data_IF_059566603215
#
_entry.id   IF_059566603215
#
_cell.length_a   1.000
_cell.length_b   1.000
_cell.length_c   1.000
_cell.angle_alpha   90.00
_cell.angle_beta   90.00
_cell.angle_gamma   90.00
#
_symmetry.space_group_name_H-M   'P 1'
#
loop_
_entity.id
_entity.type
_entity.pdbx_description
1 polymer ?
#
# COMPACT_ATOMS: atom_id res chain seq x y z
N UNK A 1 -19.06 11.40 4.88
CA UNK A 1 -20.54 10.96 5.48
C UNK A 1 -19.96 9.59 5.69
N UNK A 2 -20.58 9.13 7.02
CA UNK A 2 -20.09 8.44 7.46
C UNK A 2 -21.46 6.81 6.82
N UNK A 3 -20.70 5.61 6.25
CA UNK A 3 -21.73 4.99 5.56
C UNK A 3 -21.86 3.48 7.06
N UNK A 4 -22.61 3.15 7.07
CA UNK A 4 -22.98 1.89 7.85
C UNK A 4 -22.72 0.79 6.77
N UNK A 5 -22.13 0.13 6.80
CA UNK A 5 -21.60 -0.90 5.56
C UNK A 5 -22.52 -2.33 6.06
N UNK A 6 -22.95 -2.46 7.58
CA UNK A 6 -24.16 -3.57 7.31
C UNK A 6 -25.22 -3.15 7.05
N UNK A 7 -25.61 -2.18 6.03
CA UNK A 7 -26.90 -2.06 6.02
C UNK A 7 -26.93 -1.45 4.65
N UNK A 8 -28.36 -1.65 3.80
CA UNK A 8 -28.42 -1.14 2.41
C UNK A 8 -27.93 -1.89 1.28
N UNK A 9 -27.87 -1.38 0.01
CA UNK A 9 -27.08 -2.09 -0.85
C UNK A 9 -25.74 -1.92 -0.90
N UNK A 10 -25.49 -3.58 -0.96
CA UNK A 10 -24.18 -4.03 -0.64
C UNK A 10 -23.07 -3.60 -2.25
N UNK A 11 -23.05 -3.52 -3.09
CA UNK A 11 -22.34 -3.08 -4.43
C UNK A 11 -22.41 -1.60 -4.49
N UNK A 12 -23.40 -1.03 -3.97
CA UNK A 12 -23.35 0.23 -3.90
C UNK A 12 -22.40 1.01 -2.85
N UNK A 13 -22.20 0.69 -1.52
CA UNK A 13 -21.87 0.54 -0.33
C UNK A 13 -20.47 0.31 -0.51
N UNK A 14 -20.04 -0.77 -1.15
CA UNK A 14 -18.78 -1.37 -1.37
C UNK A 14 -17.79 0.17 -2.28
N UNK A 15 -18.63 0.11 -3.37
CA UNK A 15 -18.39 0.94 -4.60
C UNK A 15 -17.48 2.19 -4.08
N UNK A 16 -19.24 3.20 -3.52
CA UNK A 16 -19.20 4.52 -3.06
C UNK A 16 -17.82 4.49 -1.50
N UNK A 17 -17.73 3.39 -0.90
CA UNK A 17 -16.69 3.83 -0.34
C UNK A 17 -15.33 3.31 -0.20
N UNK A 18 -15.24 2.36 -1.69
CA UNK A 18 -13.88 1.65 -2.26
C UNK A 18 -13.38 3.32 -3.21
N UNK A 19 -14.63 3.92 -4.11
CA UNK A 19 -13.85 5.37 -4.62
C UNK A 19 -13.11 6.03 -4.22
N UNK A 20 -13.26 7.07 -2.75
CA UNK A 20 -12.50 7.57 -2.48
C UNK A 20 -11.37 7.22 -1.43
N UNK A 21 -10.73 5.88 -1.09
CA UNK A 21 -9.85 5.32 -1.43
C UNK A 21 -8.91 5.19 -2.62
N UNK A 22 -8.73 4.87 -3.55
CA UNK A 22 -8.82 4.83 -4.56
C UNK A 22 -8.04 5.87 -5.36
N UNK A 23 -9.05 7.18 -5.26
CA UNK A 23 -8.64 8.32 -5.54
C UNK A 23 -7.59 9.01 -4.96
N UNK A 24 -7.32 8.86 -3.17
CA UNK A 24 -6.23 8.87 -2.99
C UNK A 24 -5.05 8.33 -3.13
N UNK A 25 -4.82 6.91 -2.95
CA UNK A 25 -4.06 6.36 -3.90
C UNK A 25 -3.38 7.07 -5.06
N UNK A 26 -4.08 7.19 -6.07
CA UNK A 26 -4.22 7.73 -7.44
C UNK A 26 -3.62 9.31 -6.58
N UNK A 27 -3.55 10.35 -5.89
CA UNK A 27 -4.06 11.95 -5.90
C UNK A 27 -1.95 11.31 -5.16
N UNK A 28 -2.28 10.41 -4.28
CA UNK A 28 -0.76 9.86 -3.59
C UNK A 28 0.41 9.81 -4.62
N UNK A 29 0.31 9.20 -5.63
CA UNK A 29 0.92 8.70 -7.22
C UNK A 29 1.20 10.10 -7.55
N UNK A 30 0.14 11.13 -8.31
CA UNK A 30 0.86 12.57 -8.70
C UNK A 30 1.79 13.19 -7.99
N UNK A 31 1.33 13.43 -6.59
CA UNK A 31 2.39 14.22 -6.31
C UNK A 31 3.71 13.48 -6.01
N UNK A 32 4.22 12.05 -5.64
CA UNK A 32 5.36 11.95 -5.53
C UNK A 32 6.02 11.93 -6.79
N UNK A 33 4.99 12.06 -8.03
CA UNK A 33 5.58 12.00 -9.10
C UNK A 33 6.15 14.22 -9.39
N UNK A 34 4.97 14.83 -8.93
CA UNK A 34 5.52 16.34 -8.73
C UNK A 34 6.93 16.34 -8.45
N UNK A 35 7.23 15.71 -7.00
CA UNK A 35 7.93 15.83 -5.97
C UNK A 35 9.34 15.52 -6.79
N UNK A 36 9.42 14.20 -7.36
CA UNK A 36 10.25 14.01 -8.30
C UNK A 36 10.58 14.87 -8.86
N UNK A 37 9.71 15.29 -10.02
CA UNK A 37 9.95 16.60 -11.12
C UNK A 37 10.42 17.40 -10.41
N UNK A 38 10.36 18.15 -9.16
CA UNK A 38 10.78 19.12 -8.90
C UNK A 38 12.41 19.08 -8.61
N UNK A 39 12.53 18.16 -7.71
CA UNK A 39 13.86 17.78 -6.93
C UNK A 39 14.68 17.14 -8.32
N UNK A 40 14.32 16.42 -9.30
CA UNK A 40 15.16 16.33 -10.92
C UNK A 40 15.30 17.42 -11.74
N UNK A 41 14.41 18.82 -11.41
CA UNK A 41 14.73 19.66 -12.30
C UNK A 41 15.35 20.50 -11.78
N UNK A 42 15.18 21.11 -10.58
CA UNK A 42 16.32 21.84 -9.88
C UNK A 42 16.92 21.84 -9.09
N UNK A 43 17.15 20.74 -8.43
CA UNK A 43 18.56 20.13 -7.77
C UNK A 43 19.64 18.83 -8.35
N UNK A 44 18.97 19.03 -9.81
CA UNK A 44 19.60 17.84 -10.70
C UNK A 44 19.65 16.49 -10.55
N UNK A 45 20.51 15.93 -10.90
CA UNK A 45 20.45 14.19 -11.12
C UNK A 45 21.17 13.36 -9.67
N UNK A 46 22.34 14.00 -9.34
CA UNK A 46 22.67 13.51 -7.78
C UNK A 46 21.72 13.57 -6.76
N UNK A 47 20.89 14.81 -6.68
CA UNK A 47 19.92 14.83 -5.59
C UNK A 47 18.77 14.03 -5.99
N UNK A 48 18.43 13.97 -7.25
CA UNK A 48 17.29 12.58 -7.60
C UNK A 48 17.71 11.90 -7.24
N UNK A 49 19.05 10.73 -7.61
CA UNK A 49 19.86 9.67 -6.67
C UNK A 49 19.44 9.60 -5.72
N UNK A 50 19.67 10.18 -5.07
CA UNK A 50 19.69 10.29 -3.44
C UNK A 50 18.37 10.55 -2.71
N UNK A 51 17.58 11.13 -3.49
CA UNK A 51 15.93 10.82 -3.02
C UNK A 51 15.37 9.58 -3.82
N UNK A 52 15.35 9.53 -4.82
CA UNK A 52 15.15 8.11 -5.13
C UNK A 52 15.53 6.34 -4.42
N UNK A 53 16.93 6.22 -4.33
CA UNK A 53 17.36 5.49 -3.64
C UNK A 53 16.77 5.79 -1.73
N UNK A 54 16.62 6.73 -1.22
CA UNK A 54 16.00 6.81 -0.16
C UNK A 54 14.19 6.31 0.07
N UNK A 55 13.71 6.34 -1.16
CA UNK A 55 12.81 6.12 -1.04
C UNK A 55 12.16 4.39 -0.97
N UNK A 56 12.80 3.79 -1.60
CA UNK A 56 13.01 2.45 -1.49
C UNK A 56 12.62 1.37 0.14
N UNK A 57 13.74 2.72 0.63
CA UNK A 57 13.86 2.49 2.25
C UNK A 57 12.99 2.36 2.86
N UNK A 58 12.32 4.23 3.01
CA UNK A 58 11.27 4.35 3.69
C UNK A 58 9.43 3.96 2.97
N UNK A 59 9.60 3.33 1.75
CA UNK A 59 8.79 2.42 1.34
C UNK A 59 8.77 1.18 2.43
N UNK A 60 10.12 0.40 2.57
CA UNK A 60 10.03 -0.44 3.04
C UNK A 60 9.14 -0.01 4.82
N UNK A 61 9.84 0.97 5.46
CA UNK A 61 9.57 1.11 6.60
C UNK A 61 8.43 1.42 6.49
N UNK A 62 7.50 2.37 5.90
CA UNK A 62 6.04 2.93 6.13
C UNK A 62 5.51 1.63 6.39
N UNK A 63 5.76 0.62 5.28
CA UNK A 63 5.08 -0.07 4.88
C UNK A 63 4.40 -1.33 6.56
N UNK A 64 5.85 -1.53 7.22
CA UNK A 64 5.66 -2.01 8.28
C UNK A 64 4.35 -1.26 9.21
N UNK A 65 4.50 0.20 9.14
CA UNK A 65 3.50 0.90 9.93
C UNK A 65 2.11 0.62 9.40
N UNK A 66 2.05 0.91 8.02
CA UNK A 66 0.34 1.08 7.36
C UNK A 66 0.17 -0.28 7.11
N UNK A 67 0.92 -1.65 7.61
CA UNK A 67 0.09 -3.16 8.17
C UNK A 67 -0.14 -3.29 9.09
N UNK A 68 0.35 -2.57 10.35
CA UNK A 68 -0.03 -2.24 11.84
C UNK A 68 -1.14 -1.36 11.85
N UNK A 69 -1.26 -0.31 11.17
CA UNK A 69 -2.64 0.39 10.93
C UNK A 69 -3.79 -0.09 10.13
N UNK A 70 -3.42 -1.09 9.32
CA UNK A 70 -4.46 -1.58 8.65
C UNK A 70 -5.32 -2.89 9.05
N UNK A 71 -4.19 -4.06 9.95
CA UNK A 71 -4.59 -4.92 11.10
C UNK A 71 -5.68 -4.45 11.85
N UNK A 72 -5.11 -3.23 13.25
CA UNK A 72 -5.41 -2.93 14.08
C UNK A 72 -7.25 -2.27 13.63
N UNK A 73 -7.23 -2.21 12.08
CA UNK A 73 -8.02 -1.11 11.44
C UNK A 73 -9.29 -2.16 11.30
N UNK A 74 -8.88 -3.89 10.89
CA UNK A 74 -9.68 -4.76 10.95
C UNK A 74 -10.56 -5.15 12.32
N UNK A 75 -9.44 -5.09 12.93
CA UNK A 75 -10.11 -5.46 14.23
C UNK A 75 -11.03 -4.10 15.32
N UNK A 76 -10.87 -2.93 15.18
CA UNK A 76 -11.89 -2.28 15.15
C UNK A 76 -12.91 -2.23 14.16
N UNK A 77 -12.89 -2.83 13.48
CA UNK A 77 -14.10 -2.44 12.05
C UNK A 77 -15.47 -4.09 12.56
N UNK A 78 -14.48 -4.82 12.95
CA UNK A 78 -15.18 -5.87 13.70
C UNK A 78 -16.24 -5.30 14.46
N UNK A 79 -15.33 -4.97 15.68
CA UNK A 79 -15.55 -4.43 17.16
C UNK A 79 -17.33 -3.19 16.58
N UNK A 80 -16.76 -2.46 15.67
CA UNK A 80 -17.62 -1.76 15.53
C UNK A 80 -19.19 -2.26 15.07
N UNK A 81 -19.07 -3.29 13.45
CA UNK A 81 -19.72 -4.04 13.49
C UNK A 81 -20.71 -4.81 14.59
N UNK A 82 -19.93 -5.73 15.80
CA UNK A 82 -20.65 -6.12 16.58
C UNK A 82 -21.30 -5.34 17.84
N UNK A 83 -21.26 -3.70 17.72
CA UNK A 83 -21.71 -3.05 18.61
C UNK A 83 -21.11 -2.70 19.98
N UNK A 84 -19.82 -3.19 20.02
CA UNK A 84 -19.23 -3.63 21.33
C UNK A 84 -18.07 -2.44 21.61
N UNK A 85 -19.09 -1.18 22.13
CA UNK A 85 -18.49 0.19 22.13
C UNK A 85 -17.30 -0.06 23.08
N UNK A 86 -17.45 -0.55 24.01
CA UNK A 86 -16.05 -0.55 24.72
C UNK A 86 -14.73 -1.07 24.69
N UNK A 87 -15.57 -2.65 24.09
CA UNK A 87 -13.88 -3.22 23.38
C UNK A 87 -13.14 -2.40 21.99
N UNK A 88 -14.00 -1.64 21.43
CA UNK A 88 -13.58 -1.16 20.24
C UNK A 88 -13.24 0.35 20.77
N UNK A 89 -13.13 0.36 21.81
CA UNK A 89 -12.38 2.07 22.77
C UNK A 89 -11.09 1.59 23.36
N UNK A 90 -10.92 0.64 23.77
CA UNK A 90 -10.09 -0.08 24.55
C UNK A 90 -8.77 -0.94 23.40
N UNK A 91 -9.60 -1.11 21.73
CA UNK A 91 -8.94 -1.64 21.04
C UNK A 91 -8.45 -0.25 20.52
N UNK A 92 -8.82 1.33 20.24
CA UNK A 92 -8.37 2.46 20.02
C UNK A 92 -7.11 2.61 20.79
N UNK A 93 -7.28 2.67 21.91
CA UNK A 93 -6.35 2.51 22.82
C UNK A 93 -5.25 1.87 22.86
N UNK A 94 -5.24 0.45 22.88
CA UNK A 94 -4.10 -0.43 22.83
C UNK A 94 -3.00 -0.23 21.86
N UNK A 95 -4.33 -0.37 20.50
CA UNK A 95 -3.53 -0.60 18.96
C UNK A 95 -2.76 0.88 19.02
N UNK A 96 -3.00 2.06 19.42
CA UNK A 96 -2.33 3.84 19.07
C UNK A 96 -1.43 3.23 19.71
N UNK A 97 -1.40 3.03 21.42
CA UNK A 97 -0.08 2.98 22.27
C UNK A 97 1.41 1.93 21.59
N UNK A 98 0.84 1.04 21.14
CA UNK A 98 1.54 0.03 20.43
C UNK A 98 1.80 0.23 19.33
N UNK A 99 1.22 1.20 18.08
CA UNK A 99 1.67 1.38 17.15
C UNK A 99 2.56 3.00 17.20
N UNK A 100 2.47 3.70 17.74
CA UNK A 100 2.84 5.01 18.50
C UNK A 100 4.59 4.53 18.95
N UNK A 101 4.18 3.51 19.51
CA UNK A 101 5.71 2.97 20.24
C UNK A 101 6.65 2.26 19.37
N UNK A 102 6.10 0.99 18.01
CA UNK A 102 6.20 0.84 16.83
C UNK A 102 7.01 1.93 16.20
N UNK A 103 6.32 2.90 16.45
CA UNK A 103 7.11 3.75 14.85
C UNK A 103 8.23 4.71 15.86
N UNK A 104 8.23 5.19 17.09
CA UNK A 104 9.04 5.79 17.77
C UNK A 104 10.34 4.99 17.78
N UNK A 105 10.20 4.01 17.66
CA UNK A 105 11.37 2.45 17.87
C UNK A 105 11.85 2.42 16.79
N UNK A 106 11.25 2.57 15.89
CA UNK A 106 11.56 2.62 14.02
C UNK A 106 12.16 3.97 13.76
N UNK A 107 11.61 5.13 14.34
CA UNK A 107 12.52 6.19 14.17
C UNK A 107 13.95 5.99 14.77
N UNK A 108 13.89 5.33 16.22
CA UNK A 108 15.20 5.73 16.66
C UNK A 108 16.52 4.53 16.39
N UNK A 109 15.52 3.61 16.16
CA UNK A 109 16.78 2.30 15.11
C UNK A 109 16.98 2.71 14.07
N UNK A 110 16.39 3.81 12.80
CA UNK A 110 17.19 4.62 11.74
C UNK A 110 18.10 5.22 12.05
N UNK A 111 17.99 6.74 13.04
CA UNK A 111 18.63 7.16 12.75
C UNK A 111 20.26 6.53 13.84
N UNK A 112 19.75 5.57 15.03
CA UNK A 112 21.13 4.55 15.35
C UNK A 112 21.76 4.01 14.30
N UNK A 113 21.14 3.44 13.13
CA UNK A 113 21.42 2.84 12.16
C UNK A 113 22.37 4.00 10.93
N UNK A 114 21.65 4.57 10.77
CA UNK A 114 21.86 5.47 9.74
C UNK A 114 23.16 5.48 8.53
N UNK A 115 24.57 5.09 9.61
CA UNK A 115 25.52 4.66 8.85
C UNK A 115 25.63 3.42 8.24
N UNK A 116 24.75 2.48 8.81
CA UNK A 116 24.92 1.23 8.26
C UNK A 116 23.49 1.10 7.16
N UNK A 117 22.50 1.76 7.70
CA UNK A 117 22.21 1.64 5.94
C UNK A 117 22.40 2.01 5.06
N UNK A 118 23.53 3.43 4.71
CA UNK A 118 24.43 3.69 4.01
C UNK A 118 24.98 2.50 3.51
N UNK A 119 25.58 2.00 4.18
CA UNK A 119 26.67 1.26 3.95
C UNK A 119 26.34 -0.11 3.43
N UNK A 120 24.88 -0.82 3.96
CA UNK A 120 24.25 -1.76 3.41
C UNK A 120 23.94 -1.36 2.02
N UNK A 121 23.20 -0.18 1.88
CA UNK A 121 22.69 0.21 0.40
C UNK A 121 23.39 0.44 -0.15
N UNK A 122 25.24 0.54 -0.42
CA UNK A 122 25.73 0.78 -1.26
C UNK A 122 26.03 1.93 -1.83
N UNK A 123 25.60 3.07 -0.93
CA UNK A 123 25.94 4.08 -1.25
C UNK A 123 26.78 5.03 -1.84
N UNK A 124 27.21 5.69 -2.97
CA UNK A 124 28.31 5.87 -3.80
C UNK A 124 28.90 7.32 -2.33
N UNK A 125 29.80 6.58 -2.55
CA UNK A 125 30.58 8.11 -1.20
C UNK A 125 30.27 9.28 -1.84
N UNK A 126 30.00 10.14 -3.15
CA UNK A 126 29.88 11.21 -3.73
C UNK A 126 28.46 11.95 -3.09
N UNK A 127 27.29 10.47 -3.13
CA UNK A 127 26.18 10.85 -2.91
C UNK A 127 25.87 10.64 -1.29
N UNK A 128 26.80 10.15 -0.55
CA UNK A 128 26.35 9.81 0.91
C UNK A 128 25.91 10.96 1.74
N UNK A 129 26.44 12.26 1.61
CA UNK A 129 26.31 13.43 1.90
C UNK A 129 24.71 14.18 1.92
N UNK A 130 24.50 14.12 0.11
CA UNK A 130 23.32 14.60 0.29
C UNK A 130 22.41 13.78 0.38
N UNK A 131 22.11 12.29 0.68
CA UNK A 131 21.35 11.12 1.05
C UNK A 131 20.90 10.96 2.68
N UNK A 132 22.32 11.42 3.10
CA UNK A 132 22.07 11.36 5.19
C UNK A 132 21.55 12.91 4.99
N UNK A 133 21.60 13.60 4.35
CA UNK A 133 21.10 15.42 4.63
C UNK A 133 19.35 15.04 4.55
N UNK A 134 19.02 14.12 3.45
CA UNK A 134 17.43 13.93 3.20
C UNK A 134 16.59 13.16 4.22
N UNK A 135 18.19 11.56 4.29
CA UNK A 135 17.23 10.95 5.46
C UNK A 135 17.00 11.61 6.80
N UNK A 136 18.09 12.48 7.11
CA UNK A 136 17.55 13.18 8.39
C UNK A 136 16.49 13.43 8.68
N UNK A 137 16.35 14.39 7.39
CA UNK A 137 15.32 15.08 7.58
C UNK A 137 13.84 13.76 7.40
N UNK A 138 13.69 12.87 6.24
CA UNK A 138 12.86 12.95 6.50
C UNK A 138 11.83 11.81 7.15
N UNK A 139 13.12 11.31 7.55
CA UNK A 139 13.05 10.39 9.15
C UNK A 139 12.11 10.81 10.05
N UNK A 140 12.18 12.00 10.68
CA UNK A 140 11.48 12.73 10.85
C UNK A 140 9.83 12.90 11.05
N UNK A 141 9.82 12.50 9.75
CA UNK A 141 8.18 12.04 9.09
C UNK A 141 7.94 10.48 9.52
N UNK A 142 8.52 10.05 9.65
CA UNK A 142 8.06 8.59 10.43
C UNK A 142 6.71 8.54 11.09
N UNK A 143 6.40 9.61 11.85
CA UNK A 143 5.70 9.27 13.29
C UNK A 143 4.78 10.60 12.50
N UNK A 144 4.81 11.32 11.54
CA UNK A 144 3.34 11.87 10.98
C UNK A 144 2.99 10.68 9.85
N UNK A 145 3.71 10.16 9.37
CA UNK A 145 3.00 8.85 8.90
C UNK A 145 2.33 7.98 9.37
N UNK A 146 2.87 7.54 10.72
CA UNK A 146 2.03 6.99 11.47
C UNK A 146 0.77 7.71 11.83
N UNK A 147 0.92 8.85 12.00
CA UNK A 147 -0.50 8.97 12.56
C UNK A 147 -1.75 9.24 11.47
N UNK A 148 -0.74 9.90 10.35
CA UNK A 148 -2.03 10.07 9.54
C UNK A 148 -2.50 8.73 9.50
N UNK A 149 -1.77 7.59 9.02
CA UNK A 149 -2.49 6.21 8.44
C UNK A 149 -3.36 5.99 9.44
N UNK A 150 -3.05 5.54 11.01
CA UNK A 150 -3.62 5.13 12.28
C UNK A 150 -5.23 5.93 12.47
N UNK A 151 -4.85 7.30 11.73
CA UNK A 151 -6.57 8.03 11.97
C UNK A 151 -6.86 7.93 10.53
N UNK A 152 -6.41 7.52 9.77
CA UNK A 152 -7.11 7.03 8.78
C UNK A 152 -7.82 5.76 8.16
N UNK A 153 -6.87 4.83 9.22
CA UNK A 153 -7.37 3.46 8.61
C UNK A 153 -8.75 3.12 10.20
N UNK A 154 -8.51 4.14 11.34
CA UNK A 154 -9.68 4.58 12.53
C UNK A 154 -11.11 5.08 11.46
N UNK A 155 -11.24 5.92 10.68
CA UNK A 155 -12.47 6.90 10.10
C UNK A 155 -12.48 5.57 9.11
N UNK A 156 -11.28 4.40 8.47
CA UNK A 156 -12.30 3.51 7.23
C UNK A 156 -12.93 2.40 7.92
N UNK A 157 -12.32 2.30 9.27
CA UNK A 157 -13.11 1.00 10.42
C UNK A 157 -14.47 1.26 10.65
N UNK A 158 -15.01 2.47 10.77
CA UNK A 158 -16.49 2.78 10.73
C UNK A 158 -17.00 3.17 9.23
N UNK A 159 -16.81 3.05 8.29
CA UNK A 159 -17.36 3.37 7.00
C UNK A 159 -16.89 5.05 6.46
N UNK A 160 -15.90 5.76 7.30
CA UNK A 160 -15.47 6.96 6.54
C UNK A 160 -14.26 6.85 6.08
N UNK A 161 -14.54 6.84 4.44
CA UNK A 161 -12.95 7.07 3.61
C UNK A 161 -12.64 8.34 3.09
N UNK A 162 -13.96 9.10 3.04
CA UNK A 162 -13.73 10.71 2.78
C UNK A 162 -12.90 11.32 3.09
N UNK A 163 -13.22 11.59 4.50
CA UNK A 163 -12.46 12.32 5.20
C UNK A 163 -10.83 12.04 5.33
N UNK A 164 -9.95 10.59 5.41
CA UNK A 164 -8.72 10.43 5.34
C UNK A 164 -8.08 11.45 3.42
N UNK A 165 -9.13 11.40 2.63
CA UNK A 165 -8.97 11.59 1.19
C UNK A 165 -8.83 12.86 1.35
N UNK A 166 -9.78 13.45 2.55
CA UNK A 166 -9.54 15.37 1.98
C UNK A 166 -8.27 16.04 2.95
N UNK A 167 -7.89 15.15 4.11
CA UNK A 167 -6.46 15.76 4.69
C UNK A 167 -5.68 14.91 3.49
N UNK A 168 -5.41 14.12 3.32
CA UNK A 168 -4.52 13.88 2.24
C UNK A 168 -4.43 14.99 0.79
N UNK A 169 -5.31 15.15 0.21
CA UNK A 169 -5.26 16.32 -0.54
C UNK A 169 -4.94 17.53 -0.16
N UNK A 170 -5.30 17.80 1.33
CA UNK A 170 -4.33 18.70 1.37
C UNK A 170 -3.04 19.18 1.69
N UNK A 171 -2.76 17.90 2.30
CA UNK A 171 -1.03 17.45 2.69
C UNK A 171 -0.48 17.25 1.04
N UNK A 172 -1.25 16.69 0.07
CA UNK A 172 -0.69 16.75 -1.05
C UNK A 172 -0.51 18.15 -1.81
N UNK A 173 -1.42 19.03 -1.92
CA UNK A 173 -1.29 20.61 -2.52
C UNK A 173 -0.19 21.10 -1.31
N UNK A 174 -0.53 20.96 -0.11
CA UNK A 174 0.55 22.01 0.34
C UNK A 174 2.13 21.63 0.40
N UNK A 175 2.35 19.36 0.14
CA UNK A 175 3.26 19.54 -0.27
C UNK A 175 4.19 20.16 -1.31
N UNK A 176 3.40 19.84 -2.43
CA UNK A 176 4.00 20.47 -3.59
C UNK A 176 3.63 22.08 -3.38
N UNK A 177 3.02 22.79 -2.89
CA UNK A 177 3.65 24.35 -2.69
C UNK A 177 4.86 24.62 -2.04
N UNK A 178 5.31 23.88 -0.75
CA UNK A 178 6.27 23.74 0.33
C UNK A 178 7.25 23.15 -0.33
N UNK A 179 7.54 22.25 -1.66
CA UNK A 179 8.46 22.07 -2.38
C UNK A 179 9.05 23.00 -2.93
N UNK A 180 7.55 23.75 -3.98
CA UNK A 180 8.59 24.52 -4.53
C UNK A 180 9.22 26.01 -4.06
N UNK A 181 8.31 26.16 -2.72
CA UNK A 181 9.02 27.10 -2.45
C UNK A 181 10.23 26.96 -1.18
N UNK A 182 10.42 25.90 -0.81
CA UNK A 182 11.71 25.68 -0.22
C UNK A 182 12.88 25.41 -1.31
N UNK A 183 13.03 24.64 -2.00
CA UNK A 183 13.62 24.42 -3.04
C UNK A 183 14.02 25.45 -4.13
N UNK A 184 12.95 26.06 -4.88
CA UNK A 184 13.06 27.47 -5.77
C UNK A 184 13.97 28.08 -4.83
N UNK A 185 12.63 28.96 -4.11
CA UNK A 185 13.00 30.26 -3.82
C UNK A 185 13.61 30.39 -2.35
N UNK A 186 13.74 29.34 -1.14
CA UNK A 186 14.50 29.05 -0.27
C UNK A 186 15.98 28.84 -0.29
N UNK A 187 16.34 27.93 -1.92
CA UNK A 187 17.29 26.99 -1.94
C UNK A 187 17.91 26.46 -0.89
N UNK A 188 17.12 24.95 -0.28
CA UNK A 188 17.07 24.78 0.89
C UNK A 188 17.96 23.31 0.46
N UNK A 189 17.34 23.09 -0.94
CA UNK A 189 18.01 21.86 -1.55
C UNK A 189 17.16 20.60 -1.24
N UNK A 190 18.38 19.12 -0.96
CA UNK A 190 17.27 18.19 -0.87
C UNK A 190 16.64 18.13 0.63
N UNK A 191 16.91 18.71 1.37
CA UNK A 191 16.57 18.90 2.96
C UNK A 191 15.61 19.98 3.04
N UNK A 192 15.13 21.11 2.00
CA UNK A 192 13.73 21.63 1.76
C UNK A 192 12.66 20.94 1.42
N UNK A 193 13.33 19.62 0.56
CA UNK A 193 12.02 18.68 -0.15
C UNK A 193 11.49 17.82 0.56
N UNK A 194 12.88 17.24 1.54
CA UNK A 194 12.06 16.06 2.76
C UNK A 194 11.48 17.37 3.74
N UNK A 195 11.78 18.69 4.15
CA UNK A 195 10.97 19.48 5.28
C UNK A 195 9.54 19.68 5.01
N UNK A 196 9.42 19.55 3.44
CA UNK A 196 8.25 20.26 3.03
C UNK A 196 7.14 18.71 2.81
N UNK A 197 8.08 17.49 2.83
CA UNK A 197 7.13 16.41 2.50
C UNK A 197 6.79 15.91 4.49
N UNK A 198 8.00 16.13 5.25
CA UNK A 198 7.77 15.61 6.50
C UNK A 198 6.27 17.23 7.44
N UNK A 199 6.74 18.24 7.21
CA UNK A 199 5.62 19.13 7.46
C UNK A 199 4.00 19.38 7.02
N UNK A 200 4.41 18.72 5.63
CA UNK A 200 2.59 18.47 4.94
C UNK A 200 2.24 17.24 5.52
N UNK A 201 2.95 16.27 6.02
CA UNK A 201 2.54 14.87 6.95
C UNK A 201 1.82 15.50 8.17
N UNK A 202 2.83 16.15 8.65
CA UNK A 202 2.30 16.59 10.05
C UNK A 202 1.05 17.09 10.20
N UNK A 203 1.05 17.94 9.34
CA UNK A 203 -0.39 18.83 8.80
C UNK A 203 -1.63 17.94 8.77
N UNK A 204 -1.41 17.12 8.12
CA UNK A 204 -2.39 16.06 7.45
C UNK A 204 -2.42 15.30 9.35
N UNK A 205 -1.54 14.58 8.97
CA UNK A 205 -1.76 13.46 10.58
C UNK A 205 -2.05 13.85 11.63
N UNK A 206 -1.65 15.26 12.04
CA UNK A 206 -2.36 15.74 13.42
C UNK A 206 -3.58 16.66 13.07
N UNK A 207 -3.92 16.90 11.53
CA UNK A 207 -4.74 17.74 11.30
C UNK A 207 -6.66 16.11 11.92
N UNK A 208 -5.92 15.37 10.75
CA UNK A 208 -6.69 13.97 10.98
C UNK A 208 -7.05 13.91 12.03
N UNK A 209 -6.49 13.77 12.69
CA UNK A 209 -6.38 13.23 14.41
C UNK A 209 -7.02 14.22 15.38
N UNK A 210 -6.98 15.54 15.54
CA UNK A 210 -7.52 16.45 15.94
C UNK A 210 -9.37 16.35 15.46
N UNK A 211 -9.40 16.06 14.29
CA UNK A 211 -10.47 16.14 13.68
C UNK A 211 -11.18 15.11 14.18
N UNK A 212 -10.60 14.02 13.66
CA UNK A 212 -11.43 12.64 14.91
C UNK A 212 -11.77 13.12 15.92
N UNK A 213 -10.94 13.57 17.17
CA UNK A 213 -11.20 13.47 18.50
C UNK A 213 -12.51 14.45 18.54
N UNK A 214 -12.58 15.44 17.81
CA UNK A 214 -13.67 16.32 18.02
C UNK A 214 -14.98 16.02 17.47
N UNK A 215 -14.88 15.33 16.03
CA UNK A 215 -15.96 15.12 15.33
C UNK A 215 -16.52 13.23 15.84
N UNK A 216 -15.41 12.69 16.55
CA UNK A 216 -15.79 11.12 16.68
C UNK A 216 -15.97 10.74 18.51
N UNK A 217 -16.07 11.47 18.99
CA UNK A 217 -16.15 11.25 20.50
C UNK A 217 -16.57 9.82 21.00
N UNK A 218 -17.42 8.99 20.16
CA UNK A 218 -17.66 7.93 19.97
C UNK A 218 -16.59 6.94 20.28
N UNK A 219 -15.53 7.28 19.75
CA UNK A 219 -14.49 6.68 18.84
C UNK A 219 -13.45 6.85 20.32
N UNK A 220 -12.89 7.64 20.84
CA UNK A 220 -12.15 8.27 21.95
C UNK A 220 -12.39 7.85 22.80
N UNK A 221 -10.79 6.83 23.64
CA UNK A 221 -11.06 6.24 24.94
C UNK A 221 -11.02 6.77 25.77
N UNK A 222 -12.18 6.17 26.77
CA UNK A 222 -12.47 6.94 28.33
C UNK A 222 -11.12 6.32 29.29
N UNK A 223 -11.41 7.22 30.24
CA UNK A 223 -10.27 6.69 31.27
C UNK A 223 -10.36 5.17 31.58
N UNK A 224 -11.91 4.37 32.30
CA UNK A 224 -12.06 3.38 31.80
C UNK A 224 -11.63 2.20 30.73
N UNK A 225 -11.51 2.80 29.30
CA UNK A 225 -11.35 1.98 28.40
C UNK A 225 -9.43 1.61 28.21
N UNK A 226 -9.02 3.08 29.06
CA UNK A 226 -7.29 2.88 29.09
C UNK A 226 -6.50 1.82 30.00
N UNK A 227 -7.05 0.75 29.78
CA UNK A 227 -6.78 -0.42 30.55
C UNK A 227 -6.15 -1.90 29.25
N UNK A 228 -4.99 -2.47 29.67
CA UNK A 228 -4.70 -3.36 28.74
C UNK A 228 -5.53 -5.12 29.23
N UNK A 229 -6.37 -5.18 28.25
CA UNK A 229 -6.84 -6.31 27.80
C UNK A 229 -6.12 -7.42 27.13
N UNK A 230 -5.83 -8.33 27.55
CA UNK A 230 -4.66 -9.46 27.08
C UNK A 230 -5.39 -9.87 26.06
N UNK A 231 -6.63 -10.37 26.08
CA UNK A 231 -7.53 -11.27 24.90
C UNK A 231 -7.60 -10.13 24.14
N UNK A 232 -8.22 -9.02 24.16
CA UNK A 232 -8.15 -8.09 22.88
C UNK A 232 -6.83 -7.95 22.54
N UNK A 233 -5.87 -7.29 23.03
CA UNK A 233 -4.65 -7.39 22.73
C UNK A 233 -4.26 -8.54 21.85
N UNK A 234 -4.36 -9.66 21.94
CA UNK A 234 -3.84 -10.66 21.19
C UNK A 234 -4.76 -10.70 20.14
N UNK A 235 -5.69 -10.12 20.00
CA UNK A 235 -6.46 -10.33 18.41
C UNK A 235 -5.84 -9.08 17.80
N UNK A 236 -5.50 -7.91 18.42
CA UNK A 236 -5.02 -6.68 17.70
C UNK A 236 -3.97 -7.24 17.14
N UNK A 237 -3.21 -7.66 17.94
CA UNK A 237 -1.24 -7.78 17.95
C UNK A 237 -1.62 -9.07 16.86
N UNK A 238 -2.02 -9.84 16.71
CA UNK A 238 -2.27 -11.28 15.43
C UNK A 238 -2.46 -10.42 14.16
N UNK A 239 -3.59 -9.77 13.96
CA UNK A 239 -4.26 -9.19 12.96
C UNK A 239 -2.94 -8.03 12.63
N UNK A 240 -2.31 -6.97 13.26
CA UNK A 240 -1.86 -5.89 12.84
C UNK A 240 0.03 -7.07 12.76
N UNK A 241 0.29 -7.40 13.40
CA UNK A 241 1.74 -8.12 13.14
C UNK A 241 1.56 -9.12 11.51
N UNK A 242 0.88 -9.57 11.78
CA UNK A 242 0.50 -10.58 10.21
C UNK A 242 -0.31 -9.50 9.10
N UNK A 243 -0.58 -8.65 9.19
CA UNK A 243 -1.04 -7.57 8.02
C UNK A 243 0.88 -7.00 7.86
N UNK A 244 1.10 -6.91 8.83
CA UNK A 244 2.68 -6.29 8.72
C UNK A 244 3.77 -6.66 7.53
N UNK A 245 3.57 -7.99 8.45
CA UNK A 245 4.47 -8.78 7.64
C UNK A 245 3.80 -9.15 6.22
N UNK A 246 2.43 -9.01 6.31
CA UNK A 246 2.35 -9.41 4.65
C UNK A 246 2.87 -8.31 3.80
N UNK A 247 2.82 -7.37 4.11
CA UNK A 247 3.03 -5.76 3.67
C UNK A 247 4.39 -5.90 3.76
N UNK A 248 5.07 -5.97 4.01
CA UNK A 248 6.86 -5.91 4.17
C UNK A 248 6.90 -7.40 3.24
N UNK A 249 6.57 -8.15 3.20
CA UNK A 249 6.57 -9.62 2.42
C UNK A 249 6.66 -9.02 0.60
N UNK A 250 5.60 -8.40 0.35
CA UNK A 250 4.83 -7.93 -0.96
C UNK A 250 6.40 -6.46 -1.60
N UNK A 251 6.76 -5.87 -0.61
CA UNK A 251 7.81 -4.93 -1.24
C UNK A 251 8.85 -6.08 -1.42
N UNK A 252 9.34 -6.53 -0.37
CA UNK A 252 10.41 -7.04 -0.61
C UNK A 252 10.48 -8.14 -1.86
N UNK A 253 9.13 -8.74 -2.34
CA UNK A 253 9.09 -9.48 -3.51
C UNK A 253 8.86 -9.27 -4.54
N UNK A 254 9.01 -7.46 -4.22
CA UNK A 254 8.96 -6.84 -6.09
C UNK A 254 10.66 -6.63 -6.19
N UNK A 255 11.13 -6.06 -5.27
CA UNK A 255 12.54 -5.79 -5.12
C UNK A 255 13.94 -7.15 -5.67
N UNK A 256 13.44 -8.62 -4.61
CA UNK A 256 13.93 -9.72 -5.41
C UNK A 256 14.11 -9.96 -7.24
N UNK A 257 12.67 -9.75 -7.74
CA UNK A 257 12.35 -9.92 -9.01
C UNK A 257 13.15 -8.78 -9.67
N UNK A 258 13.49 -7.47 -9.30
CA UNK A 258 13.71 -6.66 -9.74
C UNK A 258 15.34 -6.88 -10.07
N UNK A 259 16.05 -7.44 -9.20
CA UNK A 259 17.53 -7.46 -9.36
C UNK A 259 17.94 -9.10 -10.45
N UNK A 260 16.49 -9.66 -10.51
CA UNK A 260 17.05 -10.48 -11.72
C UNK A 260 17.14 -9.52 -12.54
N UNK A 261 15.87 -9.10 -13.36
CA UNK A 261 15.38 -8.13 -14.45
C UNK A 261 16.86 -7.17 -14.71
N UNK A 262 17.65 -6.92 -13.92
CA UNK A 262 18.53 -6.16 -13.82
C UNK A 262 19.94 -6.78 -14.76
N UNK A 263 19.89 -8.19 -14.43
CA UNK A 263 20.79 -8.98 -15.26
C UNK A 263 20.32 -9.27 -16.58
N UNK A 264 19.81 -9.04 -17.13
CA UNK A 264 19.42 -9.26 -18.62
C UNK A 264 19.56 -7.65 -19.80
N UNK A 265 20.19 -7.11 -18.89
CA UNK A 265 21.08 -5.40 -19.77
C UNK A 265 20.10 -4.56 -19.49
N UNK A 266 20.66 -3.22 -19.81
CA UNK A 266 20.10 -2.02 -19.85
C UNK A 266 18.80 -1.67 -20.32
N UNK A 267 18.00 -2.16 -21.60
CA UNK A 267 17.24 -2.13 -22.37
C UNK A 267 16.01 -2.63 -21.74
N UNK A 268 15.78 -4.34 -21.50
CA UNK A 268 14.82 -5.00 -20.19
C UNK A 268 14.56 -4.25 -19.02
N UNK A 269 16.20 -3.99 -18.01
CA UNK A 269 16.19 -2.96 -16.96
C UNK A 269 14.95 -1.55 -17.31
N UNK A 270 15.14 -1.08 -18.72
CA UNK A 270 14.69 0.33 -18.72
C UNK A 270 13.19 -0.03 -18.46
N UNK A 271 12.78 -0.97 -19.98
CA UNK A 271 11.56 -1.61 -20.33
C UNK A 271 10.90 -1.60 -19.31
N UNK A 272 11.13 -2.83 -17.81
CA UNK A 272 10.41 -3.04 -16.92
C UNK A 272 10.50 -1.96 -15.74
N UNK A 273 11.38 -0.71 -15.68
CA UNK A 273 10.84 0.12 -14.84
C UNK A 273 9.64 0.92 -15.36
N UNK A 274 9.78 1.24 -16.74
CA UNK A 274 9.01 1.77 -17.28
C UNK A 274 7.51 1.47 -17.22
N UNK A 275 7.23 -0.05 -17.61
CA UNK A 275 5.96 -0.89 -17.54
C UNK A 275 5.58 -0.76 -15.92
N UNK A 276 6.42 -1.16 -15.17
CA UNK A 276 5.99 -1.52 -14.04
C UNK A 276 5.32 -0.20 -13.26
N UNK A 277 5.66 0.90 -13.59
CA UNK A 277 4.77 1.98 -13.49
C UNK A 277 3.52 2.17 -13.93
N UNK A 278 3.45 1.92 -15.25
CA UNK A 278 2.33 1.63 -16.20
C UNK A 278 1.26 0.46 -15.34
N UNK A 279 1.95 -0.50 -14.78
CA UNK A 279 0.94 -1.30 -13.79
C UNK A 279 0.82 -1.19 -12.69
N UNK A 280 1.21 -0.41 -12.22
CA UNK A 280 0.86 0.16 -10.77
C UNK A 280 0.01 1.20 -10.97
N UNK A 281 -0.52 1.65 -11.89
CA UNK A 281 -1.47 2.66 -11.94
C UNK A 281 -2.95 1.78 -12.25
N UNK A 282 -2.36 0.47 -12.94
CA UNK A 282 -3.62 -0.24 -13.12
C UNK A 282 -4.05 -0.79 -12.24
N UNK A 283 -2.82 -1.92 -11.13
CA UNK A 283 -3.46 -2.72 -9.89
C UNK A 283 -4.04 -1.80 -8.66
N UNK A 284 -3.13 -0.73 -8.34
CA UNK A 284 -3.36 -0.02 -6.91
C UNK A 284 -4.73 0.08 -6.95
N UNK A 285 -5.56 0.37 -7.60
CA UNK A 285 -7.21 0.82 -7.69
C UNK A 285 -8.01 -0.51 -6.91
N UNK A 286 -6.80 -1.55 -7.75
CA UNK A 286 -8.02 -3.50 -7.32
C UNK A 286 -7.63 -3.41 -5.87
N UNK A 287 -6.47 -3.41 -5.54
CA UNK A 287 -5.72 -3.65 -3.89
C UNK A 287 -6.82 -2.41 -2.93
N UNK A 288 -6.72 -1.00 -3.56
CA UNK A 288 -7.95 -0.63 -2.65
C UNK A 288 -9.32 -0.61 -2.77
N UNK A 289 -9.73 -1.34 -3.87
CA UNK A 289 -11.30 -1.80 -3.67
C UNK A 289 -11.29 -3.49 -2.96
N UNK A 290 -10.19 -4.13 -2.75
CA UNK A 290 -9.67 -4.89 -2.06
C UNK A 290 -10.03 -4.86 -0.27
N UNK A 291 -9.19 -3.63 0.08
CA UNK A 291 -8.99 -3.00 1.29
C UNK A 291 -10.14 -2.73 1.64
N UNK A 292 -11.36 -1.69 0.65
CA UNK A 292 -12.78 -1.71 1.16
C UNK A 292 -13.44 -2.73 1.42
N UNK A 293 -13.57 -3.63 0.76
CA UNK A 293 -14.22 -4.97 0.61
C UNK A 293 -14.00 -5.45 2.25
N UNK A 294 -12.32 -5.64 2.31
CA UNK A 294 -12.09 -6.04 3.74
C UNK A 294 -12.98 -5.43 4.93
N UNK A 295 -12.69 -3.95 4.56
CA UNK A 295 -13.81 -3.06 5.80
C UNK A 295 -15.27 -3.99 5.70
N UNK A 296 -15.65 -4.28 4.70
CA UNK A 296 -17.26 -4.08 4.26
C UNK A 296 -17.49 -5.41 5.42
N UNK A 297 -16.36 -6.49 4.93
CA UNK A 297 -16.14 -8.41 5.45
C UNK A 297 -16.55 -7.95 6.93
N UNK A 298 -15.75 -7.21 7.69
CA UNK A 298 -15.26 -7.23 8.79
C UNK A 298 -16.19 -6.37 9.63
N UNK A 299 -16.88 -5.45 9.10
CA UNK A 299 -18.30 -5.10 10.01
C UNK A 299 -18.94 -5.92 9.64
N UNK A 300 -19.55 -6.46 8.74
CA UNK A 300 -20.62 -7.51 8.45
C UNK A 300 -20.00 -8.74 9.86
N UNK A 301 -18.87 -9.09 9.43
CA UNK A 301 -18.55 -10.33 9.86
C UNK A 301 -18.63 -10.21 12.19
N UNK A 302 -18.15 -8.97 12.38
CA UNK A 302 -18.20 -8.38 13.67
C UNK A 302 -20.12 -8.71 14.02
N UNK A 303 -20.82 -8.24 13.17
CA UNK A 303 -22.41 -8.08 13.42
C UNK A 303 -23.25 -9.38 13.22
N UNK A 304 -22.60 -10.39 12.52
CA UNK A 304 -22.89 -12.12 12.61
C UNK A 304 -23.72 -11.86 11.32
N UNK A 305 -23.62 -11.32 10.02
CA UNK A 305 -24.32 -10.88 9.21
C UNK A 305 -23.69 -11.81 8.03
N UNK A 306 -23.97 -12.79 8.02
CA UNK A 306 -23.11 -14.12 7.41
C UNK A 306 -23.79 -14.35 6.04
N UNK A 307 -25.09 -14.13 5.57
CA UNK A 307 -25.64 -13.63 4.17
C UNK A 307 -25.37 -12.60 3.54
N UNK A 308 -25.04 -11.87 4.32
CA UNK A 308 -24.40 -10.39 3.74
C UNK A 308 -22.80 -10.66 3.44
N UNK A 309 -22.11 -10.90 3.84
CA UNK A 309 -20.75 -11.48 3.55
C UNK A 309 -20.72 -12.17 2.20
N UNK A 310 -21.79 -13.26 2.18
CA UNK A 310 -21.59 -14.46 0.88
C UNK A 310 -22.22 -13.41 -0.23
N UNK A 311 -23.79 -12.39 -0.02
CA UNK A 311 -23.58 -11.53 -1.29
C UNK A 311 -22.62 -10.52 -1.82
N UNK A 312 -21.82 -10.12 -0.30
CA UNK A 312 -20.70 -9.10 -0.80
C UNK A 312 -19.49 -9.68 -1.62
N UNK A 313 -18.85 -11.33 -1.21
CA UNK A 313 -17.88 -11.74 -1.92
C UNK A 313 -18.37 -12.18 -3.47
N UNK A 314 -19.64 -12.23 -3.63
CA UNK A 314 -20.48 -12.29 -5.00
C UNK A 314 -20.44 -10.91 -5.56
N UNK A 315 -20.71 -10.09 -4.92
CA UNK A 315 -20.82 -8.51 -5.62
C UNK A 315 -19.20 -8.03 -6.08
N UNK A 316 -18.23 -8.55 -4.94
CA UNK A 316 -17.32 -7.61 -5.22
C UNK A 316 -16.34 -8.09 -5.71
N UNK A 317 -16.60 -10.16 -5.88
CA UNK A 317 -15.97 -10.79 -7.06
C UNK A 317 -16.32 -9.98 -8.60
N UNK A 318 -17.63 -10.08 -8.80
CA UNK A 318 -17.88 -9.64 -10.11
C UNK A 318 -17.32 -8.55 -10.44
N UNK A 319 -17.78 -6.95 -9.47
CA UNK A 319 -17.59 -5.71 -9.59
C UNK A 319 -15.55 -5.68 -10.01
N UNK A 320 -14.71 -6.80 -9.27
CA UNK A 320 -13.63 -6.22 -9.38
C UNK A 320 -13.16 -7.17 -10.48
N UNK A 321 -13.57 -8.55 -11.40
CA UNK A 321 -13.83 -8.77 -12.54
C UNK A 321 -13.69 -8.22 -13.62
N UNK A 322 -15.24 -7.38 -13.44
CA UNK A 322 -15.35 -6.77 -14.38
C UNK A 322 -14.63 -5.51 -14.61
N UNK A 323 -13.48 -4.68 -13.85
CA UNK A 323 -12.90 -3.78 -13.30
C UNK A 323 -11.33 -4.16 -14.56
N UNK A 324 -11.02 -5.30 -13.57
CA UNK A 324 -9.53 -5.92 -14.15
C UNK A 324 -9.80 -6.17 -15.75
N UNK A 325 -11.26 -6.45 -16.18
CA UNK A 325 -11.14 -6.98 -17.36
C UNK A 325 -10.52 -5.74 -18.56
N UNK A 326 -11.68 -4.34 -18.25
CA UNK A 326 -11.89 -3.57 -18.58
C UNK A 326 -10.37 -2.79 -18.62
N UNK A 327 -9.69 -3.03 -17.58
CA UNK A 327 -8.22 -2.46 -17.63
C UNK A 327 -6.85 -3.41 -18.14
N UNK A 328 -7.22 -4.80 -18.27
CA UNK A 328 -6.70 -5.54 -18.93
C UNK A 328 -6.88 -5.04 -20.49
N UNK A 329 -7.81 -5.18 -20.89
CA UNK A 329 -8.10 -4.97 -22.53
C UNK A 329 -7.87 -3.44 -22.58
N UNK A 330 -7.68 -2.58 -21.97
CA UNK A 330 -7.00 -1.05 -22.25
C UNK A 330 -5.46 -1.44 -22.04
N UNK A 331 -5.00 -1.70 -20.91
CA UNK A 331 -3.77 -2.05 -21.28
C UNK A 331 -2.47 -2.77 -22.28
N UNK A 332 -3.75 -4.29 -22.23
CA UNK A 332 -2.97 -4.73 -23.48
C UNK A 332 -3.22 -3.90 -25.28
N UNK A 333 -4.28 -3.38 -25.45
CA UNK A 333 -4.74 -2.55 -26.57
C UNK A 333 -4.04 -1.42 -26.88
N UNK A 334 -3.32 -0.85 -25.72
CA UNK A 334 -2.48 0.84 -25.51
C UNK A 334 -1.50 0.45 -25.48
N UNK A 335 -0.89 -0.66 -25.04
CA UNK A 335 0.54 -1.09 -24.51
C UNK A 335 1.41 -0.14 -25.30
N UNK A 336 1.62 -0.30 -26.49
CA UNK A 336 2.81 0.83 -26.70
C UNK A 336 2.67 2.10 -26.87
N UNK A 337 1.25 2.91 -27.10
CA UNK A 337 1.23 4.30 -26.63
C UNK A 337 2.06 4.61 -25.03
N UNK A 338 1.20 3.55 -24.37
CA UNK A 338 1.23 4.07 -22.79
C UNK A 338 3.05 4.23 -22.65
N UNK A 339 3.57 2.70 -22.57
CA UNK A 339 5.18 2.61 -23.04
C UNK A 339 5.78 4.36 -23.67
N UNK A 340 5.12 4.63 -24.94
CA UNK A 340 5.59 5.76 -25.16
C UNK A 340 5.54 7.35 -24.46
N UNK A 341 5.01 7.11 -23.46
CA UNK A 341 4.64 8.29 -22.16
C UNK A 341 6.31 8.26 -21.42
N UNK A 342 6.50 7.31 -21.26
CA UNK A 342 7.66 6.74 -20.12
C UNK A 342 8.93 6.89 -21.41
N UNK A 343 9.17 6.31 -22.30
CA UNK A 343 10.52 5.81 -23.57
C UNK A 343 10.50 6.88 -24.85
N UNK A 344 11.38 7.48 -25.43
CA UNK A 344 11.69 7.67 -26.13
C UNK A 344 11.04 7.25 -27.68
N UNK A 345 10.39 7.28 -28.47
CA UNK A 345 9.88 6.42 -29.61
C UNK A 345 10.61 6.01 -30.44
N UNK A 346 12.00 6.20 -30.25
CA UNK A 346 13.29 6.30 -31.32
C UNK A 346 14.24 5.09 -30.49
N UNK A 347 13.54 4.66 -29.28
CA UNK A 347 13.93 3.42 -28.81
C UNK A 347 13.05 2.05 -28.54
N UNK A 348 13.08 1.60 -29.81
CA UNK A 348 11.91 0.84 -30.23
C UNK A 348 12.10 -0.41 -29.74
N UNK A 349 13.18 -0.92 -29.33
CA UNK A 349 13.38 -2.31 -28.51
C UNK A 349 12.98 -2.11 -27.15
N UNK A 350 13.04 -0.98 -26.35
CA UNK A 350 12.78 -1.25 -24.72
C UNK A 350 11.20 -0.75 -25.24
N UNK A 351 10.51 -0.21 -26.03
CA UNK A 351 9.17 -0.44 -26.40
C UNK A 351 8.78 -1.37 -26.15
N UNK A 352 9.23 -2.43 -27.20
CA UNK A 352 9.14 -3.81 -27.64
C UNK A 352 8.89 -4.57 -26.53
N UNK A 353 10.22 -4.62 -25.69
CA UNK A 353 10.05 -5.31 -24.47
C UNK A 353 8.91 -4.54 -23.61
N UNK A 354 8.63 -3.68 -22.85
CA UNK A 354 7.30 -3.01 -21.80
C UNK A 354 6.29 -3.63 -22.99
N UNK A 355 5.86 -3.40 -24.03
CA UNK A 355 4.67 -4.21 -24.64
C UNK A 355 4.63 -5.51 -24.24
N UNK A 356 5.58 -6.16 -24.30
CA UNK A 356 5.53 -7.69 -24.46
C UNK A 356 5.25 -8.00 -22.56
N UNK A 357 5.69 -7.20 -21.89
CA UNK A 357 5.45 -7.08 -20.71
C UNK A 357 4.01 -6.83 -20.09
N UNK A 358 3.63 -5.74 -20.50
CA UNK A 358 2.27 -5.42 -20.24
C UNK A 358 0.89 -6.17 -20.58
N UNK A 359 1.55 -7.02 -22.26
CA UNK A 359 0.51 -7.76 -22.59
C UNK A 359 0.10 -9.23 -21.34
N UNK A 360 1.88 -9.71 -21.28
CA UNK A 360 1.15 -10.92 -20.15
C UNK A 360 1.02 -10.43 -19.02
N UNK A 361 1.63 -9.69 -18.59
CA UNK A 361 0.86 -9.17 -17.22
C UNK A 361 -0.84 -8.75 -17.45
N UNK A 362 -0.69 -7.57 -18.07
CA UNK A 362 -1.76 -7.17 -18.27
C UNK A 362 -3.10 -7.99 -18.51
N UNK A 363 -2.64 -8.91 -19.16
CA UNK A 363 -4.40 -10.43 -20.11
C UNK A 363 -4.69 -10.82 -18.14
N UNK A 364 -4.03 -10.52 -17.23
CA UNK A 364 -3.64 -11.57 -16.26
C UNK A 364 -4.21 -11.07 -14.87
N UNK A 365 -4.89 -9.54 -15.21
CA UNK A 365 -5.31 -8.52 -13.81
C UNK A 365 -6.39 -9.31 -13.44
N UNK A 366 -6.85 -10.04 -14.11
CA UNK A 366 -8.30 -10.62 -13.10
C UNK A 366 -8.01 -11.48 -11.67
N UNK A 367 -6.69 -12.30 -12.16
CA UNK A 367 -5.97 -13.30 -11.14
C UNK A 367 -5.53 -12.10 -9.17
N UNK A 368 -4.55 -11.31 -9.77
CA UNK A 368 -4.43 -10.05 -8.75
C UNK A 368 -5.43 -9.51 -8.01
N UNK A 369 -6.59 -8.87 -8.57
CA UNK A 369 -8.12 -8.72 -8.42
C UNK A 369 -8.62 -9.79 -7.24
N UNK A 370 -8.50 -11.06 -7.65
CA UNK A 370 -9.23 -12.22 -6.85
C UNK A 370 -8.23 -12.13 -5.85
N UNK A 371 -6.89 -12.27 -6.02
CA UNK A 371 -5.93 -12.47 -4.74
C UNK A 371 -6.01 -11.54 -3.75
N UNK A 372 -6.37 -9.74 -4.04
CA UNK A 372 -6.41 -8.57 -3.44
C UNK A 372 -7.76 -9.06 -2.12
N UNK A 373 -8.80 -9.72 -3.08
CA UNK A 373 -10.10 -9.60 -2.47
C UNK A 373 -10.08 -11.21 -1.48
N UNK A 374 -9.07 -12.08 -1.64
CA UNK A 374 -8.82 -13.18 -0.69
C UNK A 374 -8.08 -12.69 0.71
N UNK A 375 -6.91 -11.92 0.10
CA UNK A 375 -6.38 -11.61 1.73
C UNK A 375 -7.24 -10.23 2.35
N UNK A 376 -7.95 -9.25 1.76
CA UNK A 376 -8.90 -9.20 2.45
C UNK A 376 -10.10 -9.45 3.44
N UNK A 377 -10.78 -10.36 2.17
CA UNK A 377 -11.48 -11.42 3.04
C UNK A 377 -11.07 -11.66 4.55
N UNK A 378 -9.76 -12.11 3.93
CA UNK A 378 -8.84 -13.43 5.42
C UNK A 378 -8.93 -12.63 6.61
N UNK A 379 -8.17 -11.77 5.74
CA UNK A 379 -8.07 -10.62 7.26
C UNK A 379 -9.67 -10.16 8.63
N UNK A 380 -10.52 -9.59 7.46
CA UNK A 380 -11.61 -9.23 7.92
C UNK A 380 -12.90 -10.05 9.06
N UNK A 381 -12.11 -12.10 8.08
CA UNK A 381 -12.66 -13.32 9.28
C UNK A 381 -11.63 -13.38 10.57
N UNK A 382 -10.69 -12.84 10.64
CA UNK A 382 -9.76 -13.01 11.38
C UNK A 382 -8.78 -14.29 11.46
N UNK A 383 -8.59 -14.31 10.37
CA UNK A 383 -7.65 -15.51 9.66
C UNK A 383 -6.66 -14.91 9.17
N UNK A 384 -5.89 -13.31 9.87
CA UNK A 384 -5.24 -13.29 8.77
C UNK A 384 -3.18 -13.74 8.33
N UNK A 385 -3.33 -14.35 9.32
CA UNK A 385 -2.07 -15.94 8.41
C UNK A 385 -2.30 -16.33 7.36
N UNK A 386 -3.66 -16.72 6.96
CA UNK A 386 -4.11 -17.13 5.31
C UNK A 386 -3.60 -15.70 4.06
N UNK A 387 -3.90 -15.09 4.96
CA UNK A 387 -3.31 -13.49 3.91
C UNK A 387 -2.03 -13.73 3.97
N UNK A 388 -1.20 -13.76 5.09
CA UNK A 388 0.30 -13.71 4.85
C UNK A 388 0.38 -15.20 3.99
N UNK A 389 -0.08 -16.35 4.28
CA UNK A 389 -0.16 -17.86 3.22
C UNK A 389 0.28 -17.10 1.61
N UNK A 390 -1.21 -16.83 1.27
CA UNK A 390 -1.23 -16.36 0.25
C UNK A 390 -0.39 -15.44 -0.50
N UNK A 391 0.13 -14.39 -0.06
CA UNK A 391 1.32 -13.56 -0.20
C UNK A 391 2.47 -14.35 -0.51
N UNK A 392 3.18 -15.23 0.64
CA UNK A 392 3.59 -16.15 0.33
C UNK A 392 4.12 -16.98 -1.07
N UNK A 393 2.76 -17.51 -0.81
CA UNK A 393 2.89 -18.37 -2.30
C UNK A 393 2.79 -17.80 -3.97
N UNK A 394 2.19 -16.62 -3.85
CA UNK A 394 1.77 -15.67 -4.85
C UNK A 394 4.09 -15.25 -5.00
N UNK A 395 3.95 -14.21 -4.01
CA UNK A 395 5.48 -14.13 -4.21
C UNK A 395 6.63 -15.10 -4.51
N UNK A 396 6.63 -16.24 -3.46
CA UNK A 396 7.71 -17.43 -3.22
C UNK A 396 7.64 -17.47 -4.42
N UNK A 397 6.31 -18.40 -5.25
CA UNK A 397 6.10 -19.01 -6.38
C UNK A 397 6.46 -17.79 -7.81
N UNK A 398 6.86 -16.93 -8.01
CA UNK A 398 6.82 -15.46 -8.57
C UNK A 398 8.30 -15.68 -9.10
N UNK A 399 9.12 -15.51 -7.61
CA UNK A 399 10.50 -15.53 -7.64
C UNK A 399 11.31 -16.94 -7.99
N UNK A 400 11.09 -18.05 -7.19
CA UNK A 400 11.38 -19.46 -7.82
C UNK A 400 10.99 -19.63 -9.30
N UNK A 401 9.76 -19.47 -9.55
CA UNK A 401 9.62 -19.39 -11.08
C UNK A 401 10.44 -18.38 -12.27
N UNK A 402 10.57 -17.08 -11.95
CA UNK A 402 11.36 -16.05 -12.12
C UNK A 402 12.97 -16.61 -12.49
N UNK A 403 13.48 -17.16 -11.72
CA UNK A 403 15.11 -17.68 -11.83
C UNK A 403 15.00 -18.96 -12.54
N UNK A 404 13.85 -20.35 -12.28
CA UNK A 404 13.92 -21.13 -13.55
C UNK A 404 13.65 -20.64 -14.62
N UNK A 405 12.79 -20.06 -14.99
CA UNK A 405 12.14 -20.59 -16.27
C UNK A 405 13.04 -18.86 -17.11
N UNK A 406 13.36 -18.47 -16.62
CA UNK A 406 14.67 -16.97 -16.61
C UNK A 406 16.13 -18.17 -17.41
N UNK A 407 16.33 -19.11 -16.62
CA UNK A 407 17.66 -20.43 -17.18
C UNK A 407 17.13 -20.80 -17.86
N UNK A 408 15.88 -21.41 -18.61
CA UNK A 408 15.23 -22.05 -19.95
C UNK A 408 15.83 -20.90 -20.69
N UNK A 409 14.71 -21.46 -21.99
CA UNK A 409 15.10 -21.13 -23.48
C UNK A 409 14.19 -19.55 -23.53
N UNK A 410 13.14 -19.87 -22.30
CA UNK A 410 12.09 -18.69 -22.07
C UNK A 410 12.83 -17.29 -21.84
N UNK A 411 14.04 -17.17 -21.25
CA UNK A 411 14.92 -15.98 -21.00
C UNK A 411 13.63 -15.28 -20.08
N UNK A 412 13.61 -13.67 -20.50
CA UNK A 412 12.96 -12.56 -19.88
C UNK A 412 11.31 -12.80 -19.62
N UNK A 413 11.16 -13.42 -20.97
CA UNK A 413 9.69 -14.02 -20.65
C UNK A 413 9.03 -15.34 -19.99
N UNK A 414 9.79 -15.85 -19.54
CA UNK A 414 9.92 -16.68 -18.11
C UNK A 414 10.10 -15.96 -16.75
N UNK A 415 10.44 -14.83 -16.51
CA UNK A 415 10.25 -13.65 -15.45
C UNK A 415 8.82 -13.20 -15.35
N UNK A 416 8.34 -12.34 -16.91
CA UNK A 416 6.99 -11.81 -16.60
C UNK A 416 5.93 -12.95 -16.82
N UNK A 417 6.12 -14.27 -17.05
CA UNK A 417 5.41 -15.59 -17.16
C UNK A 417 4.80 -15.98 -15.54
N UNK A 418 6.08 -16.19 -14.91
CA UNK A 418 6.15 -16.27 -13.50
C UNK A 418 4.78 -15.08 -12.10
N UNK A 419 4.93 -14.11 -12.66
CA UNK A 419 3.94 -13.30 -12.27
C UNK A 419 2.32 -13.92 -12.33
N UNK A 420 1.90 -14.27 -13.32
CA UNK A 420 0.38 -14.74 -13.53
C UNK A 420 0.50 -16.21 -12.56
N UNK A 421 0.93 -16.95 -12.95
CA UNK A 421 1.41 -18.04 -12.41
C UNK A 421 1.39 -17.64 -11.27
N UNK A 422 2.31 -17.10 -10.41
CA UNK A 422 2.28 -16.68 -8.92
C UNK A 422 0.63 -16.17 -8.63
N UNK A 423 0.29 -15.68 -9.05
CA UNK A 423 -1.04 -15.34 -8.71
C UNK A 423 -2.19 -16.21 -8.62
N UNK A 424 -2.41 -17.08 -9.80
CA UNK A 424 -3.18 -18.43 -10.18
C UNK A 424 -2.88 -19.35 -9.09
N UNK A 425 -1.68 -19.63 -8.32
CA UNK A 425 -1.29 -20.48 -7.65
C UNK A 425 -1.72 -20.06 -5.82
N UNK A 426 -1.98 -18.65 -5.86
CA UNK A 426 -2.19 -18.04 -4.52
C UNK A 426 -3.72 -18.59 -4.63
N UNK A 427 -4.54 -17.84 -5.38
CA UNK A 427 -6.04 -18.14 -5.87
C UNK A 427 -6.23 -19.43 -5.96
N UNK A 428 -5.93 -20.25 -6.38
CA UNK A 428 -6.45 -21.93 -6.00
C UNK A 428 -6.73 -22.14 -4.93
N UNK A 429 -4.93 -21.57 -3.49
CA UNK A 429 -4.97 -22.33 -2.27
C UNK A 429 -5.84 -21.20 -1.84
N UNK A 430 -6.10 -20.04 -1.70
CA UNK A 430 -7.22 -19.20 -1.08
C UNK A 430 -8.73 -19.93 -1.34
N UNK A 431 -8.98 -20.18 -2.49
CA UNK A 431 -10.94 -20.42 -2.86
C UNK A 431 -10.41 -21.75 -2.74
N UNK A 432 -9.43 -22.78 -2.40
CA UNK A 432 -10.05 -23.80 -1.98
C UNK A 432 -9.91 -23.98 -0.48
N UNK A 433 -9.19 -23.32 0.38
CA UNK A 433 -9.23 -23.14 1.93
C UNK A 433 -10.91 -22.13 2.06
N UNK A 434 -10.83 -21.32 1.35
CA UNK A 434 -12.63 -21.19 1.18
C UNK A 434 -13.79 -22.25 1.48
N UNK A 435 -13.26 -23.01 0.37
CA UNK A 435 -14.45 -23.86 0.00
C UNK A 435 -14.62 -25.07 1.10
N UNK A 436 -13.28 -25.10 1.32
CA UNK A 436 -13.27 -26.45 2.78
C UNK A 436 -14.00 -25.65 3.88
N UNK A 437 -13.55 -24.02 4.51
CA UNK A 437 -14.05 -23.99 5.46
C UNK A 437 -15.85 -23.15 5.40
N UNK A 438 -16.02 -23.11 4.66
CA UNK A 438 -17.44 -22.80 4.40
C UNK A 438 -18.27 -24.18 4.22
N UNK A 439 -17.64 -25.34 4.27
CA UNK A 439 -18.27 -26.82 4.79
C UNK A 439 -18.54 -26.93 6.35
N UNK A 440 -17.78 -26.26 7.17
CA UNK A 440 -17.33 -26.72 8.64
C UNK A 440 -17.87 -25.42 9.13
#
# INVERSE_FOLDING_TARGET
>A
MQRTLTEGPITRNILLFALPLMFGTLLQQMYNIADTWVVGRFLGADALAAVGSSYTLMTFLTSILLGLCMGSGAAISMQYGSGEKEKMRNSVFQSFVLIAGMALALNLLVYLGLGGILWVLRVPAELQALMKQYLVVIFLGIFATFLYNYFANLLRAIGNSMVPLIFLAVSAILNVVLDLLCVIVLGWGVAGAAGATVFSQYVSGVGIGLYTLKKFPRLCPRRADCRWDKRNLATILNLSVMTSVQQSIMNFGILMVQGLVNSFGIVIMAAFAAAVKIDSFAYMPVQDFGNAFSTYVAQNYGAGKSERIRKGIRSAGLTSAAFCILISVLVCAFAAPLMGIFVDPGQSEIIAAGVHYLRIEGACYIGVGILFLLCGYYRAVNKPMMSVVLTIASLGTRVALAYLLSAAPLGVTGIWLSVPIGWALADAIGIGYYLKTKTA
#
